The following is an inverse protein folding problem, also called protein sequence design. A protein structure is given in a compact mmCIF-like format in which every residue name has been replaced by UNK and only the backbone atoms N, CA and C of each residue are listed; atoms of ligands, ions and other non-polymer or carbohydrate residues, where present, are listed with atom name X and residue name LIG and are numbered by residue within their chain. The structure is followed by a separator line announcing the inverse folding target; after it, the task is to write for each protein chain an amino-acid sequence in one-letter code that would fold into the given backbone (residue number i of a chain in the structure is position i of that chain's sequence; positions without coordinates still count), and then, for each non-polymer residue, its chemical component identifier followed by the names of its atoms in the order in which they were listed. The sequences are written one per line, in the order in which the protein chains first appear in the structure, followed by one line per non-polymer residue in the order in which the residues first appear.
data_IF_227019970785
#
_entry.id   IF_227019970785
#
_cell.length_a   1.000
_cell.length_b   1.000
_cell.length_c   1.000
_cell.angle_alpha   90.00
_cell.angle_beta   90.00
_cell.angle_gamma   90.00
#
_symmetry.space_group_name_H-M   'P 1'
#
loop_
_entity.id
_entity.type
_entity.pdbx_description
1 polymer ?
#
# COMPACT_ATOMS: atom_id res chain seq x y z
N UNK A 1 -1.50 3.40 15.77
CA UNK A 1 -0.89 2.29 14.40
C UNK A 1 0.59 3.08 13.53
N UNK A 2 1.25 2.52 13.73
CA UNK A 2 2.56 3.24 12.91
C UNK A 2 3.00 2.16 11.72
N UNK A 3 3.34 2.20 10.70
CA UNK A 3 3.53 1.60 9.52
C UNK A 3 5.04 1.95 9.98
N UNK A 4 5.94 0.55 9.79
CA UNK A 4 6.98 0.36 9.96
C UNK A 4 8.09 0.81 8.73
N UNK A 5 7.11 0.05 7.84
CA UNK A 5 7.79 -0.61 6.58
C UNK A 5 7.23 -1.20 5.60
N UNK A 6 7.07 -0.54 4.20
CA UNK A 6 6.77 -1.60 3.13
C UNK A 6 7.65 -2.27 2.12
N UNK A 7 7.71 -3.44 2.10
CA UNK A 7 8.87 -4.57 1.93
C UNK A 7 8.53 -4.86 0.79
N UNK A 8 9.65 -5.13 -0.17
CA UNK A 8 9.51 -6.21 -1.18
C UNK A 8 8.68 -5.84 -2.40
N UNK A 9 8.56 -4.61 -2.41
CA UNK A 9 7.64 -3.62 -3.86
C UNK A 9 7.86 -4.56 -5.08
N UNK A 10 6.68 -5.19 -5.63
CA UNK A 10 7.20 -5.68 -6.99
C UNK A 10 6.13 -5.22 -7.66
N UNK A 11 6.37 -4.60 -8.85
CA UNK A 11 5.39 -4.01 -9.86
C UNK A 11 4.92 -5.19 -10.93
N UNK A 12 3.54 -5.13 -10.49
CA UNK A 12 3.05 -6.31 -11.75
C UNK A 12 2.63 -5.19 -13.01
N UNK A 13 3.35 -6.03 -14.05
CA UNK A 13 3.16 -5.32 -15.51
C UNK A 13 1.78 -5.26 -15.44
N UNK A 14 1.28 -4.32 -15.87
CA UNK A 14 -0.08 -3.92 -17.08
C UNK A 14 0.24 -3.35 -17.63
N UNK A 15 -0.99 -3.36 -19.14
CA UNK A 15 -1.19 -2.76 -20.41
C UNK A 15 -2.13 -1.55 -20.54
N UNK A 16 -2.01 -0.87 -18.74
CA UNK A 16 -3.02 0.19 -18.52
C UNK A 16 -2.06 1.28 -18.10
N UNK A 17 -1.39 1.89 -18.87
CA UNK A 17 -0.50 3.32 -18.13
C UNK A 17 -1.25 3.90 -17.49
N UNK A 18 -2.19 4.16 -17.09
CA UNK A 18 -2.66 5.18 -15.80
C UNK A 18 -2.80 4.44 -14.45
N UNK A 19 -2.71 2.96 -14.69
CA UNK A 19 -2.65 2.12 -13.62
C UNK A 19 -1.89 1.05 -13.30
N UNK A 20 -1.10 1.58 -12.01
CA UNK A 20 -0.10 0.75 -11.54
C UNK A 20 0.12 -0.24 -10.57
N UNK A 21 0.04 -1.40 -10.20
CA UNK A 21 -0.26 -2.37 -9.90
C UNK A 21 1.20 -3.16 -8.98
N UNK A 22 0.92 -3.16 -7.48
CA UNK A 22 1.86 -3.32 -6.78
C UNK A 22 1.87 -4.42 -5.77
N UNK A 23 2.51 -5.55 -5.95
CA UNK A 23 2.67 -6.49 -4.59
C UNK A 23 3.66 -6.51 -3.51
N UNK A 24 3.30 -6.05 -2.34
CA UNK A 24 4.47 -6.11 -1.29
C UNK A 24 3.91 -6.68 0.26
N UNK A 25 4.74 -6.45 0.95
CA UNK A 25 4.63 -6.92 2.36
C UNK A 25 4.32 -5.70 3.25
N UNK A 26 3.69 -5.24 4.20
CA UNK A 26 3.45 -4.44 5.35
C UNK A 26 4.15 -5.01 6.69
N UNK A 27 4.70 -4.51 6.95
CA UNK A 27 5.15 -4.06 8.59
C UNK A 27 4.46 -3.23 9.37
N UNK A 28 3.26 -3.57 10.28
CA UNK A 28 3.04 -2.32 10.87
C UNK A 28 3.04 -2.79 12.75
N UNK A 29 3.22 -1.74 13.43
CA UNK A 29 3.36 -1.41 14.70
C UNK A 29 1.76 -1.40 14.93
N UNK A 30 1.52 -2.57 16.25
CA UNK A 30 0.15 -2.58 16.66
C UNK A 30 0.74 -2.47 17.92
N UNK A 31 -0.32 -1.39 19.08
CA UNK A 31 -0.26 -1.59 20.76
C UNK A 31 0.36 -2.97 21.04
N UNK A 32 0.11 -4.26 20.81
CA UNK A 32 0.72 -5.19 21.58
C UNK A 32 1.50 -5.86 20.87
N UNK A 33 1.82 -5.36 19.75
CA UNK A 33 2.98 -6.58 18.98
C UNK A 33 3.33 -5.94 17.39
N UNK A 34 4.06 -5.90 17.00
CA UNK A 34 4.28 -6.27 15.51
C UNK A 34 4.03 -7.06 14.64
N UNK A 35 3.28 -6.55 13.22
CA UNK A 35 2.55 -7.67 12.99
C UNK A 35 3.18 -7.57 11.11
N UNK A 36 3.24 -8.68 10.22
CA UNK A 36 3.78 -8.57 9.28
C UNK A 36 2.42 -9.01 8.11
N UNK A 37 2.31 -8.70 7.36
CA UNK A 37 1.18 -9.37 6.36
C UNK A 37 1.72 -9.09 4.56
N UNK A 38 0.91 -9.72 3.88
CA UNK A 38 1.35 -9.49 2.51
C UNK A 38 -0.05 -8.40 2.09
N UNK A 39 0.34 -7.81 1.01
CA UNK A 39 -0.78 -6.86 0.77
C UNK A 39 -0.33 -6.63 -0.70
N UNK A 40 -1.48 -5.96 -1.37
CA UNK A 40 -1.66 -5.24 -2.89
C UNK A 40 -1.97 -3.76 -2.60
N UNK A 41 -1.58 -3.24 -3.42
CA UNK A 41 -2.12 -1.76 -3.79
C UNK A 41 -2.08 -1.42 -5.28
N UNK A 42 -2.88 -0.24 -6.15
CA UNK A 42 -3.21 -0.29 -7.08
C UNK A 42 -3.18 1.62 -6.94
N UNK A 43 -2.14 2.39 -7.92
CA UNK A 43 -2.22 3.55 -7.84
C UNK A 43 -2.94 3.98 -8.85
N UNK A 44 -4.32 4.25 -9.00
CA UNK A 44 -5.03 4.86 -10.41
C UNK A 44 -4.61 6.25 -10.46
N UNK A 45 -4.61 7.15 -11.77
CA UNK A 45 -4.13 8.24 -12.22
C UNK A 45 -5.07 8.58 -12.44
N UNK A 46 -6.36 9.43 -12.11
CA UNK A 46 -7.38 10.16 -13.12
C UNK A 46 -6.95 11.11 -13.67
N UNK A 47 -7.68 11.36 -15.11
CA UNK A 47 -7.47 12.52 -16.35
C UNK A 47 -7.04 13.86 -15.78
N UNK A 48 -7.95 13.88 -14.55
CA UNK A 48 -7.35 15.37 -13.95
C UNK A 48 -6.03 15.72 -12.93
N UNK A 49 -5.45 14.21 -12.96
CA UNK A 49 -4.01 14.16 -12.10
C UNK A 49 -4.30 14.00 -10.97
N UNK A 50 -5.51 13.45 -10.21
CA UNK A 50 -5.69 12.92 -8.88
C UNK A 50 -5.22 11.78 -8.89
N UNK A 51 -5.06 11.18 -7.97
CA UNK A 51 -4.23 9.76 -7.45
C UNK A 51 -5.39 8.89 -6.48
N UNK A 52 -5.64 7.99 -7.02
CA UNK A 52 -6.73 6.98 -6.16
C UNK A 52 -5.96 5.67 -5.95
N UNK A 53 -5.63 5.95 -4.46
CA UNK A 53 -5.14 4.24 -3.83
C UNK A 53 -6.13 3.03 -3.88
N UNK A 54 -5.90 2.12 -4.04
CA UNK A 54 -6.89 0.78 -3.44
C UNK A 54 -5.90 -0.16 -3.12
N UNK A 55 -6.49 -0.68 -1.62
CA UNK A 55 -5.56 -1.41 -1.30
C UNK A 55 -6.59 -2.54 -0.83
N UNK A 56 -5.86 -4.25 -1.06
CA UNK A 56 -6.37 -5.35 -0.70
C UNK A 56 -5.23 -6.05 0.05
N UNK A 57 -5.94 -6.88 1.28
CA UNK A 57 -4.92 -7.78 1.76
C UNK A 57 -6.00 -8.99 2.03
N UNK A 58 -5.22 -9.94 1.33
CA UNK A 58 -5.88 -10.87 1.16
C UNK A 58 -5.97 -11.60 2.27
N UNK A 59 -5.29 -11.57 3.16
CA UNK A 59 -5.33 -12.03 4.87
C UNK A 59 -5.93 -11.63 5.81
N UNK A 60 -6.89 -12.31 6.28
CA UNK A 60 -7.30 -11.20 7.67
C UNK A 60 -6.53 -11.21 8.70
N UNK A 61 -6.09 -9.88 9.03
CA UNK A 61 -5.36 -9.48 10.35
C UNK A 61 -6.65 -9.28 11.38
N UNK A 62 -5.91 -9.67 12.48
CA UNK A 62 -6.16 -9.75 13.35
C UNK A 62 -6.14 -8.67 14.16
N UNK A 63 -6.53 -7.47 13.45
CA UNK A 63 -7.04 -6.02 13.81
C UNK A 63 -7.58 -5.24 13.39
N UNK A 64 -8.22 -3.86 13.87
CA UNK A 64 -9.09 -3.19 13.08
C UNK A 64 -8.79 -2.51 11.61
N UNK A 65 -8.94 -3.18 10.54
CA UNK A 65 -8.65 -2.80 8.93
C UNK A 65 -8.41 -1.26 8.57
N UNK A 66 -9.64 -0.91 9.01
CA UNK A 66 -9.78 0.98 8.34
C UNK A 66 -8.69 1.79 9.10
N UNK A 67 -7.90 1.75 10.17
CA UNK A 67 -6.74 2.41 10.80
C UNK A 67 -5.85 1.78 9.64
N UNK A 68 -5.76 0.48 9.25
CA UNK A 68 -4.33 0.20 9.01
C UNK A 68 -4.65 0.70 7.49
N UNK A 69 -5.54 0.46 6.78
CA UNK A 69 -6.04 1.01 5.38
C UNK A 69 -5.63 2.63 5.15
N UNK A 70 -5.75 3.29 5.87
CA UNK A 70 -5.55 4.95 5.96
C UNK A 70 -4.05 4.91 6.03
N UNK A 71 -3.35 4.33 7.13
CA UNK A 71 -1.70 4.23 7.55
C UNK A 71 -1.11 4.07 5.91
N UNK A 72 -1.67 3.11 5.42
CA UNK A 72 -0.68 2.43 4.31
C UNK A 72 -0.97 3.06 2.95
N UNK A 73 -2.40 3.90 3.12
CA UNK A 73 -2.72 4.77 2.32
C UNK A 73 -1.76 5.75 2.08
N UNK A 74 -1.09 6.61 3.35
CA UNK A 74 -0.78 7.94 3.20
C UNK A 74 1.02 7.29 2.97
N UNK A 75 1.04 5.99 3.82
CA UNK A 75 2.53 5.68 3.49
C UNK A 75 3.17 5.56 1.87
N UNK A 76 2.14 5.20 1.15
CA UNK A 76 1.95 4.53 -0.17
C UNK A 76 2.30 6.22 -0.82
N UNK A 77 1.23 6.85 -0.61
CA UNK A 77 1.40 8.19 -1.24
C UNK A 77 2.78 8.86 -0.80
N UNK A 78 3.46 8.79 0.37
CA UNK A 78 4.72 9.26 0.62
C UNK A 78 5.50 8.32 -0.88
N UNK A 79 5.76 7.14 -0.39
CA UNK A 79 6.73 6.53 -1.29
C UNK A 79 6.99 6.87 -2.71
N UNK A 80 5.38 7.11 -3.22
CA UNK A 80 5.24 7.60 -4.87
C UNK A 80 5.45 9.34 -5.07
N UNK A 81 5.35 9.85 -3.94
CA UNK A 81 5.97 11.32 -4.35
C UNK A 81 7.47 11.36 -4.33
N UNK A 82 7.94 10.35 -3.10
CA UNK A 82 9.96 10.54 -3.10
C UNK A 82 10.09 9.35 -4.52
N UNK A 83 9.37 9.37 -5.02
CA UNK A 83 9.72 8.24 -6.30
C UNK A 83 10.48 6.75 -6.27
N UNK A 84 10.19 5.81 -4.71
CA UNK A 84 10.54 4.84 -4.49
C UNK A 84 9.24 3.57 -5.25
N UNK A 85 8.51 4.07 -5.45
CA UNK A 85 7.74 3.09 -6.01
C UNK A 85 7.75 2.77 -8.24
N UNK A 86 8.79 2.58 -8.52
CA UNK A 86 9.14 1.90 -10.01
C UNK A 86 8.59 0.98 -10.70
#
# INVERSE_FOLDING_TARGET
MKILEIKNIVSEENHIYYRRKFSSIAVVQIPERQIEFPFQFIIETAPTGNKNIEITIPETIDYPLLPVVRALKHKINQFDAEGYLK
#
